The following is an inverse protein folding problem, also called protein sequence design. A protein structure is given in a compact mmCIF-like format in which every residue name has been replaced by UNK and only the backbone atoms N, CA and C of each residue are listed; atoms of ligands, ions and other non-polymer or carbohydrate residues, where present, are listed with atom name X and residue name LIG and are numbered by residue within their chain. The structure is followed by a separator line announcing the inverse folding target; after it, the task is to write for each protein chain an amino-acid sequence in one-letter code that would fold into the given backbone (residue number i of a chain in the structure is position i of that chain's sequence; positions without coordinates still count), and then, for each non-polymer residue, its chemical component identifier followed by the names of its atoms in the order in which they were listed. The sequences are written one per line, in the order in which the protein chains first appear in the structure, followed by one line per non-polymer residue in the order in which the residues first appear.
data_IF_150796090534
#
_entry.id   IF_150796090534
#
_cell.length_a   1.000
_cell.length_b   1.000
_cell.length_c   1.000
_cell.angle_alpha   90.00
_cell.angle_beta   90.00
_cell.angle_gamma   90.00
#
_symmetry.space_group_name_H-M   'P 1'
#
loop_
_entity.id
_entity.type
_entity.pdbx_description
1 polymer ?
#
# COMPACT_ATOMS: atom_id res chain seq x y z
N UNK A 1 -2.27 2.29 25.86
CA UNK A 1 -2.79 2.69 24.70
C UNK A 1 -2.12 1.58 23.54
N UNK A 2 -3.24 1.22 23.17
CA UNK A 2 -2.27 0.24 21.73
C UNK A 2 -2.17 1.46 20.66
N UNK A 3 -1.17 1.74 20.26
CA UNK A 3 -0.80 2.43 18.60
C UNK A 3 -1.26 1.41 18.06
N UNK A 4 -2.49 2.50 17.21
CA UNK A 4 -3.55 1.68 16.20
C UNK A 4 -2.78 2.10 14.93
N UNK A 5 -1.77 1.44 14.76
CA UNK A 5 -1.15 1.57 13.66
C UNK A 5 -1.53 0.58 12.94
N UNK A 6 -2.41 1.65 11.77
CA UNK A 6 -3.04 1.34 10.52
C UNK A 6 -3.86 0.28 10.60
N UNK A 7 -4.55 0.02 11.12
CA UNK A 7 -5.49 -1.10 10.95
C UNK A 7 -5.76 -2.03 9.91
N UNK A 8 -5.05 -3.40 9.88
CA UNK A 8 -5.35 -4.58 9.34
C UNK A 8 -4.59 -4.29 8.01
N UNK A 9 -3.56 -3.44 8.22
CA UNK A 9 -2.42 -3.35 6.56
C UNK A 9 -1.37 -4.78 6.55
N UNK A 10 -1.87 -5.89 5.41
CA UNK A 10 -0.98 -6.97 5.14
C UNK A 10 0.12 -6.61 3.89
N UNK A 11 1.03 -6.32 4.21
CA UNK A 11 2.45 -5.99 3.23
C UNK A 11 3.37 -7.20 3.54
N UNK A 12 3.52 -7.50 2.44
CA UNK A 12 4.45 -8.99 2.51
C UNK A 12 6.40 -8.02 2.34
N UNK A 13 6.85 -8.91 2.64
CA UNK A 13 8.40 -7.94 3.07
C UNK A 13 9.11 -7.54 1.81
N UNK A 14 8.64 -8.28 0.72
CA UNK A 14 8.88 -8.13 -0.72
C UNK A 14 8.24 -6.96 -1.79
N UNK A 15 7.19 -6.21 -0.81
CA UNK A 15 6.78 -5.16 -1.36
C UNK A 15 7.74 -4.04 -1.40
N UNK A 16 7.94 -3.35 -2.49
CA UNK A 16 8.58 -1.71 -2.07
C UNK A 16 7.47 -0.33 -2.64
N UNK A 17 8.17 0.24 -1.38
CA UNK A 17 7.32 1.42 -1.50
C UNK A 17 8.30 2.87 -1.74
N UNK A 18 8.10 3.29 -2.38
CA UNK A 18 8.38 4.44 -2.94
C UNK A 18 7.89 5.67 -1.02
N UNK A 19 8.61 6.61 -1.48
CA UNK A 19 8.67 7.74 -0.59
C UNK A 19 7.56 7.83 -0.55
N UNK A 20 6.96 8.85 1.05
CA UNK A 20 5.91 9.58 1.07
C UNK A 20 4.53 8.22 0.46
N UNK A 21 4.23 7.02 0.50
CA UNK A 21 3.51 6.18 0.16
C UNK A 21 2.31 6.40 1.26
N UNK A 22 1.11 6.45 1.21
CA UNK A 22 0.25 6.82 2.49
C UNK A 22 -1.15 5.07 1.71
N UNK A 23 -0.84 4.23 3.35
CA UNK A 23 -1.26 3.49 3.12
C UNK A 23 -2.24 3.31 3.88
N UNK A 24 -3.95 2.94 3.78
CA UNK A 24 -5.16 3.12 4.43
C UNK A 24 -5.13 1.68 5.24
N UNK A 25 -6.07 1.80 6.24
CA UNK A 25 -6.51 0.12 6.78
C UNK A 25 -6.75 -0.61 5.66
N UNK A 26 -6.76 -2.04 6.07
CA UNK A 26 -7.93 -3.27 5.37
C UNK A 26 -7.10 -3.29 3.90
N UNK A 27 -5.44 -2.82 3.60
CA UNK A 27 -4.85 -3.15 2.82
C UNK A 27 -3.93 -4.50 2.67
N UNK A 28 -3.91 -5.09 1.16
CA UNK A 28 -3.49 -6.12 1.21
C UNK A 28 -2.37 -6.11 -0.39
N UNK A 29 -0.58 -6.32 0.62
CA UNK A 29 0.02 -5.93 -0.69
C UNK A 29 1.09 -7.02 -0.93
N UNK A 30 1.17 -7.64 -2.01
CA UNK A 30 2.12 -9.05 -2.33
C UNK A 30 3.02 -8.53 -3.41
N UNK A 31 4.58 -8.27 -3.70
CA UNK A 31 5.68 -8.64 -4.66
C UNK A 31 5.49 -7.30 -5.47
N UNK A 32 4.69 -6.39 -5.06
CA UNK A 32 4.73 -5.25 -5.95
C UNK A 32 5.15 -4.03 -5.82
N UNK A 33 5.35 -3.00 -6.72
CA UNK A 33 5.90 -1.84 -6.12
C UNK A 33 5.23 -0.74 -6.46
N UNK A 34 5.52 0.48 -5.31
CA UNK A 34 4.23 1.01 -5.45
C UNK A 34 5.27 2.59 -5.66
N UNK A 35 4.93 3.94 -6.57
CA UNK A 35 5.77 4.97 -6.66
C UNK A 35 5.26 6.11 -5.65
N UNK A 36 6.57 6.79 -5.55
CA UNK A 36 6.44 8.03 -4.61
C UNK A 36 5.22 8.71 -5.01
N UNK A 37 4.73 8.74 -3.61
CA UNK A 37 3.67 10.10 -2.90
C UNK A 37 2.15 9.46 -3.26
N UNK A 38 1.89 8.34 -3.83
CA UNK A 38 0.86 7.38 -4.06
C UNK A 38 0.40 7.04 -2.70
N UNK A 39 -1.44 7.00 -2.94
CA UNK A 39 -2.50 6.84 -1.82
C UNK A 39 -2.91 5.51 -2.24
N UNK A 40 -2.80 4.88 -1.32
CA UNK A 40 -3.90 3.53 -1.65
C UNK A 40 -4.87 2.98 -0.96
N UNK A 41 -6.01 3.14 -1.07
CA UNK A 41 -7.34 3.26 -0.05
C UNK A 41 -7.36 2.00 0.63
N UNK A 42 -8.66 1.96 1.53
CA UNK A 42 -8.81 0.82 2.04
C UNK A 42 -9.36 -0.17 1.04
N UNK A 43 -9.19 -1.55 1.97
CA UNK A 43 -9.77 -2.52 0.95
C UNK A 43 -9.52 -3.34 -0.42
N UNK A 44 -8.32 -2.26 -0.74
CA UNK A 44 -7.34 -2.40 -2.17
C UNK A 44 -6.41 -3.86 -1.64
N UNK A 45 -6.53 -4.62 -2.71
CA UNK A 45 -5.43 -5.90 -2.72
C UNK A 45 -4.47 -5.28 -4.14
N UNK A 46 -3.09 -5.27 -3.71
CA UNK A 46 -2.15 -5.27 -5.34
C UNK A 46 -1.52 -6.56 -5.17
N UNK A 47 -1.73 -7.54 -6.43
CA UNK A 47 -0.62 -8.54 -6.65
C UNK A 47 0.47 -8.62 -6.99
N UNK A 48 1.23 -9.73 -7.13
CA UNK A 48 2.95 -10.01 -7.39
C UNK A 48 2.77 -8.94 -8.48
N UNK A 49 4.05 -8.56 -8.98
CA UNK A 49 4.58 -8.01 -10.28
C UNK A 49 3.60 -6.93 -10.94
N UNK A 50 2.51 -6.47 -10.21
CA UNK A 50 2.22 -5.22 -10.46
C UNK A 50 3.31 -3.86 -10.15
N UNK A 51 2.65 -2.91 -10.82
CA UNK A 51 3.73 -1.80 -10.82
C UNK A 51 2.98 -0.19 -11.00
N UNK A 52 3.14 0.18 -9.80
CA UNK A 52 2.13 1.48 -9.68
C UNK A 52 2.95 2.94 -9.63
N UNK A 53 2.75 3.34 -10.59
CA UNK A 53 3.60 4.68 -10.85
C UNK A 53 3.92 5.91 -9.56
N UNK A 54 4.32 6.92 -9.33
CA UNK A 54 4.34 7.89 -8.52
C UNK A 54 2.84 8.56 -8.57
N UNK A 55 2.87 9.36 -7.63
CA UNK A 55 1.52 10.23 -7.72
C UNK A 55 0.04 9.89 -7.89
N UNK A 56 -0.03 8.73 -7.87
CA UNK A 56 -1.72 7.92 -8.17
C UNK A 56 -2.18 8.02 -6.76
N UNK A 57 -3.70 7.26 -7.47
CA UNK A 57 -4.75 7.16 -6.02
C UNK A 57 -5.34 5.90 -6.40
N UNK A 58 -5.00 4.51 -5.64
CA UNK A 58 -6.20 3.22 -6.14
C UNK A 58 -6.91 3.60 -5.09
N UNK A 59 -7.64 3.64 -5.73
CA UNK A 59 -9.20 3.01 -4.42
C UNK A 59 -10.14 2.35 -5.03
N UNK A 60 -11.21 1.71 -4.09
CA UNK A 60 -11.87 0.86 -4.29
C UNK A 60 -13.55 1.87 -4.22
#
# INVERSE_FOLDING_TARGET
MSDARGAYQLIAQDVKLGRDVRIFGFVNLYGCEVGDETKIGSFVEIQKNARIGARCKISS
#
